data_IF_898801419822
#
_entry.id   IF_898801419822
#
_cell.length_a   1.000
_cell.length_b   1.000
_cell.length_c   1.000
_cell.angle_alpha   90.00
_cell.angle_beta   90.00
_cell.angle_gamma   90.00
#
_symmetry.space_group_name_H-M   'P 1'
#
loop_
_entity.id
_entity.type
_entity.pdbx_description
1 polymer ?
#
# COMPACT_ATOMS: atom_id res chain seq x y z
N UNK A 1 16.18 -6.40 8.95
CA UNK A 1 14.97 -7.40 7.74
C UNK A 1 14.82 -6.45 6.39
N UNK A 2 15.95 -7.56 5.67
CA UNK A 2 15.53 -7.45 4.33
C UNK A 2 14.56 -7.47 3.41
N UNK A 3 13.98 -6.43 2.39
CA UNK A 3 12.83 -7.02 1.39
C UNK A 3 13.00 -7.84 0.93
N UNK A 4 12.19 -8.94 1.20
CA UNK A 4 11.69 -9.89 0.61
C UNK A 4 11.01 -9.81 -0.76
N UNK A 5 11.49 -9.58 -1.83
CA UNK A 5 10.70 -9.00 -3.29
C UNK A 5 9.13 -10.46 -3.33
N UNK A 6 9.69 -11.31 -2.86
CA UNK A 6 8.42 -12.57 -3.07
C UNK A 6 7.46 -12.73 -2.48
N UNK A 7 7.17 -11.82 -0.95
CA UNK A 7 6.32 -11.54 -0.21
C UNK A 7 4.84 -11.26 -1.06
N UNK A 8 4.78 -10.24 -1.42
CA UNK A 8 4.28 -9.98 -2.58
C UNK A 8 3.47 -10.61 -3.71
N UNK A 9 4.37 -10.64 -4.68
CA UNK A 9 4.47 -12.11 -5.51
C UNK A 9 3.93 -13.26 -5.08
N UNK A 10 4.09 -13.79 -4.41
CA UNK A 10 3.39 -14.94 -3.68
C UNK A 10 2.11 -15.03 -3.14
N UNK A 11 1.49 -13.84 -2.53
CA UNK A 11 0.31 -13.38 -2.15
C UNK A 11 -0.62 -13.16 -3.34
N UNK A 12 -0.12 -12.67 -4.78
CA UNK A 12 -0.83 -12.88 -5.86
C UNK A 12 -0.99 -13.91 -6.65
N UNK A 13 0.63 -14.52 -6.75
CA UNK A 13 0.27 -15.96 -7.40
C UNK A 13 -1.20 -16.97 -6.41
N UNK A 14 -1.03 -16.78 -5.13
CA UNK A 14 -1.87 -17.75 -4.03
C UNK A 14 -3.30 -17.30 -4.61
N UNK A 15 -3.40 -15.80 -5.12
CA UNK A 15 -4.78 -15.47 -5.51
C UNK A 15 -5.36 -15.91 -7.07
N UNK A 16 -4.72 -16.00 -7.78
CA UNK A 16 -4.85 -16.12 -9.53
C UNK A 16 -3.88 -17.33 -10.04
N UNK A 17 -3.18 -18.16 -8.71
CA UNK A 17 -2.71 -19.50 -9.90
C UNK A 17 -0.96 -18.71 -10.25
N UNK A 18 -0.21 -19.24 -10.61
CA UNK A 18 0.93 -19.53 -11.30
C UNK A 18 0.82 -18.47 -12.55
N UNK A 19 -0.68 -18.16 -13.36
CA UNK A 19 -0.88 -17.55 -14.46
C UNK A 19 0.76 -16.23 -14.70
N UNK A 20 1.49 -15.78 -15.34
CA UNK A 20 2.15 -14.47 -14.95
C UNK A 20 1.64 -13.36 -15.56
N UNK A 21 0.66 -13.65 -16.38
CA UNK A 21 -0.52 -12.51 -16.62
C UNK A 21 -1.13 -11.76 -16.08
N UNK A 22 -2.31 -12.98 -15.39
CA UNK A 22 -2.70 -12.67 -14.15
C UNK A 22 -2.13 -12.08 -12.97
N UNK A 23 -1.12 -12.66 -12.40
CA UNK A 23 -0.09 -11.72 -11.85
C UNK A 23 0.16 -10.50 -11.81
N UNK A 24 0.50 -10.44 -13.01
CA UNK A 24 1.40 -9.01 -13.84
C UNK A 24 -0.13 -8.01 -13.59
N UNK A 25 -1.63 -8.47 -13.98
CA UNK A 25 -2.58 -7.60 -14.25
C UNK A 25 -2.93 -7.09 -12.35
N UNK A 26 -3.10 -8.02 -11.29
CA UNK A 26 -3.35 -8.11 -10.25
C UNK A 26 -2.30 -6.92 -9.44
N UNK A 27 -1.16 -7.44 -9.89
CA UNK A 27 0.04 -6.28 -9.48
C UNK A 27 0.08 -4.58 -9.92
N UNK A 28 -0.54 -4.71 -11.18
CA UNK A 28 -1.01 -3.59 -11.44
C UNK A 28 -1.85 -2.62 -10.74
N UNK A 29 -3.15 -3.65 -10.54
CA UNK A 29 -4.57 -3.30 -10.13
C UNK A 29 -3.89 -2.88 -9.13
N UNK A 30 -3.67 -3.49 -8.40
CA UNK A 30 -2.79 -3.13 -6.40
C UNK A 30 -1.86 -1.63 -6.70
N UNK A 31 -0.67 -1.56 -7.21
CA UNK A 31 -0.22 -0.33 -7.38
C UNK A 31 -0.90 0.90 -7.19
N UNK A 32 -2.19 0.77 -8.97
CA UNK A 32 -2.88 2.03 -8.98
C UNK A 32 -3.58 2.45 -7.75
N UNK A 33 -4.03 1.06 -7.00
CA UNK A 33 -5.41 1.42 -6.21
C UNK A 33 -4.16 2.27 -4.97
N UNK A 34 -3.44 1.38 -4.63
CA UNK A 34 -1.98 2.07 -3.62
C UNK A 34 -1.92 3.42 -4.11
N UNK A 35 -1.47 4.19 -5.19
CA UNK A 35 -1.23 5.31 -6.31
C UNK A 35 -2.73 6.17 -5.52
N UNK A 36 -3.66 5.88 -5.58
CA UNK A 36 -5.02 6.83 -5.25
C UNK A 36 -5.27 6.67 -4.41
N UNK A 37 -4.61 5.99 -3.17
CA UNK A 37 -4.80 6.26 -1.61
C UNK A 37 -3.43 7.16 -1.51
N UNK A 38 -2.76 7.24 -1.94
CA UNK A 38 -1.37 8.17 -1.78
C UNK A 38 -1.83 9.52 -2.05
N UNK A 39 -2.83 9.24 -3.34
CA UNK A 39 -3.18 10.78 -3.88
C UNK A 39 -4.10 11.40 -2.67
N UNK A 40 -5.22 10.57 -2.21
CA UNK A 40 -6.45 10.76 -1.11
C UNK A 40 -5.85 11.80 0.33
N UNK A 41 -4.29 11.22 0.76
CA UNK A 41 -4.00 11.16 1.77
C UNK A 41 -3.24 12.53 1.26
N UNK A 42 -2.44 13.05 0.41
CA UNK A 42 -2.18 14.13 0.00
C UNK A 42 -3.22 14.82 -0.03
N UNK A 43 -3.98 14.77 -0.80
CA UNK A 43 -5.02 16.06 -0.61
C UNK A 43 -6.01 16.34 0.24
N UNK A 44 -5.77 15.31 1.48
CA UNK A 44 -6.81 15.36 2.70
C UNK A 44 -6.49 17.03 3.49
N UNK A 45 -7.56 17.05 4.00
CA UNK A 45 -7.76 18.31 4.43
C UNK A 45 -7.72 18.67 5.82
N UNK A 46 -8.23 17.50 6.57
CA UNK A 46 -8.58 16.76 7.78
C UNK A 46 -7.84 15.98 8.42
N UNK A 47 -8.51 15.38 9.32
CA UNK A 47 -7.59 14.28 9.88
C UNK A 47 -7.76 13.00 9.76
N UNK A 48 -9.46 13.01 9.72
CA UNK A 48 -10.31 12.02 9.54
C UNK A 48 -10.34 12.11 8.04
N UNK A 49 -9.95 12.97 6.90
CA UNK A 49 -9.97 12.58 5.59
C UNK A 49 -8.54 11.33 5.09
N UNK A 50 -7.86 11.97 6.17
CA UNK A 50 -5.87 11.67 6.33
C UNK A 50 -6.17 10.32 6.75
N UNK A 51 -6.75 9.98 7.88
CA UNK A 51 -7.49 8.73 8.19
C UNK A 51 -7.72 7.63 7.71
N UNK A 52 -8.74 7.49 6.90
CA UNK A 52 -9.18 6.98 6.01
C UNK A 52 -8.36 6.56 4.60
N UNK A 53 -8.03 7.78 4.12
CA UNK A 53 -6.90 7.44 3.06
C UNK A 53 -6.40 6.33 3.70
N UNK A 54 -5.42 6.67 4.62
CA UNK A 54 -4.76 5.30 5.57
C UNK A 54 -5.12 4.30 5.68
N UNK A 55 -5.93 4.47 6.06
CA UNK A 55 -6.81 3.20 6.54
C UNK A 55 -7.33 2.40 5.12
N UNK A 56 -6.76 3.00 4.35
CA UNK A 56 -7.65 2.02 3.05
C UNK A 56 -6.68 1.27 2.07
N UNK A 57 -5.28 2.39 2.58
CA UNK A 57 -4.03 1.69 2.07
C UNK A 57 -3.51 0.74 2.97
N UNK A 58 -3.71 1.21 4.34
CA UNK A 58 -3.62 -0.01 5.26
C UNK A 58 -4.18 -1.46 5.37
N UNK A 59 -5.50 -1.55 4.45
CA UNK A 59 -6.20 -2.56 4.40
C UNK A 59 -5.79 -3.19 2.71
N UNK A 60 -5.92 -2.36 1.82
CA UNK A 60 -5.25 -2.60 0.53
C UNK A 60 -3.64 -3.35 0.72
N UNK A 61 -2.73 -3.23 2.02
CA UNK A 61 -1.27 -3.90 1.58
C UNK A 61 -1.39 -4.85 2.61
N UNK A 62 -2.72 -5.11 3.25
CA UNK A 62 -3.06 -6.32 4.30
C UNK A 62 -3.13 -7.43 3.25
N UNK A 63 -4.46 -7.08 2.34
CA UNK A 63 -4.85 -8.26 1.16
C UNK A 63 -3.69 -9.19 0.77
N UNK A 64 -2.38 -8.15 0.19
CA UNK A 64 -1.44 -8.78 -0.50
C UNK A 64 -0.17 -8.78 0.21
N UNK A 65 -0.62 -8.61 1.41
CA UNK A 65 0.48 -9.67 2.53
C UNK A 65 1.79 -8.64 2.32
N UNK A 66 1.91 -7.28 2.46
CA UNK A 66 2.58 -6.61 2.05
C UNK A 66 2.90 -5.34 3.65
N UNK A 67 3.57 -6.03 4.72
CA UNK A 67 3.60 -5.98 5.79
C UNK A 67 4.21 -5.08 6.20
N UNK A 68 5.35 -4.20 5.73
CA UNK A 68 6.03 -3.26 5.81
C UNK A 68 4.87 -2.31 5.19
N UNK A 69 4.52 -1.94 4.51
CA UNK A 69 3.38 -0.79 3.53
C UNK A 69 2.48 -0.72 4.65
N UNK A 70 1.74 -2.23 5.06
CA UNK A 70 0.43 -2.00 5.80
C UNK A 70 1.21 -1.35 7.18
N UNK A 71 2.52 -1.62 7.97
CA UNK A 71 2.75 -0.88 9.21
C UNK A 71 2.98 0.22 9.06
N UNK A 72 3.33 1.01 8.05
CA UNK A 72 3.40 2.54 7.72
C UNK A 72 2.15 3.01 7.98
N UNK A 73 1.55 2.90 6.29
CA UNK A 73 -0.29 3.00 6.80
C UNK A 73 -0.97 3.36 8.05
N UNK A 74 -0.79 1.96 8.77
CA UNK A 74 -1.36 1.94 10.24
C UNK A 74 -0.47 3.02 11.12
N UNK A 75 0.95 3.25 11.18
CA UNK A 75 1.11 4.38 11.58
C UNK A 75 0.67 6.24 11.44
N UNK A 76 0.22 5.72 9.95
CA UNK A 76 -0.11 7.15 9.27
C UNK A 76 -1.52 7.42 9.79
N UNK A 77 -2.56 6.35 9.87
CA UNK A 77 -3.68 6.03 10.34
C UNK A 77 -3.75 6.95 11.90
N UNK A 78 -3.16 6.22 12.73
CA UNK A 78 -2.82 6.40 13.88
C UNK A 78 -2.85 8.02 14.32
N UNK A 79 -1.64 8.38 13.63
CA UNK A 79 -0.96 9.67 13.28
C UNK A 79 -1.81 10.97 13.52
N UNK A 80 -1.48 11.87 13.29
CA UNK A 80 -1.77 13.28 12.48
C UNK A 80 -1.11 13.42 11.09
N UNK A 81 -2.05 14.76 10.33
CA UNK A 81 -1.16 14.21 9.18
C UNK A 81 0.00 14.80 9.26
N UNK A 82 0.94 13.75 8.22
CA UNK A 82 2.42 13.97 8.48
C UNK A 82 3.19 14.07 6.78
N UNK A 83 3.67 14.73 6.52
CA UNK A 83 3.92 15.15 4.79
C UNK A 83 5.26 14.08 4.84
N UNK A 84 6.22 13.81 6.10
CA UNK A 84 7.25 12.88 5.82
C UNK A 84 6.53 11.19 5.94
N UNK A 85 5.80 10.68 6.57
CA UNK A 85 5.53 9.68 6.61
C UNK A 85 4.62 9.22 4.89
N UNK A 86 3.97 10.48 4.55
CA UNK A 86 3.54 10.49 3.17
C UNK A 86 4.57 9.80 2.20
N UNK A 87 5.77 10.70 1.93
CA UNK A 87 6.78 10.11 1.48
C UNK A 87 7.36 9.14 1.90
N UNK A 88 7.38 8.61 2.99
CA UNK A 88 8.00 7.47 3.17
C UNK A 88 6.74 6.48 2.59
N UNK A 89 5.57 6.46 2.56
CA UNK A 89 4.34 5.11 1.85
C UNK A 89 4.84 5.21 0.37
N UNK A 90 5.08 7.07 -0.37
CA UNK A 90 5.81 6.70 -1.69
C UNK A 90 6.83 5.87 -2.34
N UNK A 91 7.58 6.11 -1.41
CA UNK A 91 8.76 5.64 -1.80
C UNK A 91 8.64 3.92 -1.14
N UNK A 92 7.85 3.33 -0.51
CA UNK A 92 7.47 1.97 -0.30
C UNK A 92 7.14 1.38 -1.37
N UNK A 93 5.79 2.43 -2.04
CA UNK A 93 5.03 1.90 -3.16
C UNK A 93 5.90 1.30 -4.47
N UNK A 94 6.35 2.82 -4.71
CA UNK A 94 7.37 2.70 -5.99
C UNK A 94 8.53 1.29 -5.85
N UNK A 95 9.24 1.02 -4.88
CA UNK A 95 9.46 -0.33 -4.96
C UNK A 95 9.19 -1.90 -4.51
N UNK A 96 7.72 -1.95 -4.57
CA UNK A 96 6.75 -3.14 -4.57
C UNK A 96 6.97 -3.86 -6.16
#
# INVERSE_FOLDING_TARGET
MAYDPGAIDAALAAAVGDEPGLIAELRLAFTESAERALAAMDAATTRDQWRDAASRLKGLAASFGAVRLMALAAQAADGARDTAILGKLRRSVMRL
#
